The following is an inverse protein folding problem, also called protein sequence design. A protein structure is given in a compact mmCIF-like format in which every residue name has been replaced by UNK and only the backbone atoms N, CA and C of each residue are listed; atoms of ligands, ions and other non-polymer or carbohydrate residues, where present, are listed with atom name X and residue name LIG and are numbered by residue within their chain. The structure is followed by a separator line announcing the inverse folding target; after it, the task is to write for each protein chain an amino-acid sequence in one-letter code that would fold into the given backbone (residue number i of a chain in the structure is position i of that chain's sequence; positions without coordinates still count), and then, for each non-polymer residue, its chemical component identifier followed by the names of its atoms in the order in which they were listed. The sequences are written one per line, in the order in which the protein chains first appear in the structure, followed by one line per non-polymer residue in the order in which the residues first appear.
data_IF_183848160503
#
_entry.id   IF_183848160503
#
_cell.length_a   1.000
_cell.length_b   1.000
_cell.length_c   1.000
_cell.angle_alpha   90.00
_cell.angle_beta   90.00
_cell.angle_gamma   90.00
#
_symmetry.space_group_name_H-M   'P 1'
#
loop_
_entity.id
_entity.type
_entity.pdbx_description
1 polymer ?
#
# COMPACT_ATOMS: atom_id res chain seq x y z
N UNK A 1 15.18 -1.04 -9.34
CA UNK A 1 15.38 -2.57 -8.65
C UNK A 1 14.41 -3.58 -8.13
N UNK A 2 13.04 -2.52 -8.12
CA UNK A 2 11.83 -3.43 -8.03
C UNK A 2 11.65 -4.50 -9.68
N UNK A 3 11.51 -3.47 -10.47
CA UNK A 3 10.90 -3.91 -11.51
C UNK A 3 12.46 -5.11 -12.16
N UNK A 4 13.44 -4.92 -11.44
CA UNK A 4 14.55 -6.24 -11.70
C UNK A 4 14.31 -7.29 -10.82
N UNK A 5 13.89 -7.63 -9.63
CA UNK A 5 13.12 -8.45 -8.94
C UNK A 5 12.24 -8.84 -9.88
N UNK A 6 11.00 -8.27 -10.51
CA UNK A 6 9.98 -8.86 -10.87
C UNK A 6 10.26 -9.72 -12.00
N UNK A 7 11.51 -8.81 -12.71
CA UNK A 7 12.25 -9.63 -14.40
C UNK A 7 12.82 -10.99 -14.07
N UNK A 8 13.54 -11.10 -13.01
CA UNK A 8 13.67 -12.19 -12.37
C UNK A 8 13.53 -13.53 -11.87
N UNK A 9 12.00 -12.90 -11.06
CA UNK A 9 10.82 -13.83 -11.24
C UNK A 9 10.49 -14.45 -12.09
N UNK A 10 10.18 -13.46 -13.58
CA UNK A 10 9.42 -14.25 -14.46
C UNK A 10 10.29 -14.87 -15.78
N UNK A 11 12.09 -14.67 -14.50
CA UNK A 11 12.97 -15.37 -15.60
C UNK A 11 12.97 -17.34 -14.93
N UNK A 12 12.49 -17.23 -13.56
CA UNK A 12 12.39 -18.76 -12.85
C UNK A 12 11.77 -19.65 -13.59
N UNK A 13 12.48 -20.56 -13.89
CA UNK A 13 11.91 -22.00 -14.28
C UNK A 13 10.19 -22.18 -14.07
N UNK A 14 9.39 -22.74 -14.40
CA UNK A 14 8.25 -23.01 -14.17
C UNK A 14 8.01 -24.33 -13.47
N UNK A 15 9.48 -25.29 -13.17
CA UNK A 15 9.48 -26.36 -12.57
C UNK A 15 10.32 -26.17 -11.64
N UNK A 16 10.20 -24.93 -11.08
CA UNK A 16 11.14 -24.61 -9.57
C UNK A 16 9.91 -25.20 -8.53
N UNK A 17 10.21 -26.27 -7.83
CA UNK A 17 9.55 -26.74 -6.85
C UNK A 17 8.64 -26.03 -5.93
N UNK A 18 9.54 -25.18 -5.66
CA UNK A 18 9.36 -23.87 -4.34
C UNK A 18 8.53 -23.01 -5.10
N UNK A 19 8.53 -22.27 -5.76
CA UNK A 19 7.80 -20.95 -6.29
C UNK A 19 6.83 -21.35 -6.88
N UNK A 20 7.82 -22.44 -8.42
CA UNK A 20 6.25 -22.31 -9.62
C UNK A 20 5.34 -22.38 -9.14
N UNK A 21 5.08 -23.54 -8.31
CA UNK A 21 3.54 -24.01 -8.47
C UNK A 21 2.34 -22.76 -7.44
N UNK A 22 3.32 -22.04 -7.16
CA UNK A 22 2.55 -20.43 -5.55
C UNK A 22 2.34 -19.29 -6.32
N UNK A 23 3.16 -19.23 -7.21
CA UNK A 23 3.52 -17.86 -7.89
C UNK A 23 2.20 -17.30 -9.08
N UNK A 24 1.64 -16.79 -9.31
CA UNK A 24 0.89 -16.00 -9.96
C UNK A 24 1.02 -14.41 -10.27
N UNK A 25 2.50 -14.47 -11.31
CA UNK A 25 3.01 -13.53 -11.76
C UNK A 25 2.20 -12.17 -12.79
N UNK A 26 1.03 -12.47 -13.17
CA UNK A 26 0.10 -11.94 -13.46
C UNK A 26 -0.82 -10.83 -12.66
N UNK A 27 -0.63 -11.79 -11.56
CA UNK A 27 -1.27 -10.25 -10.45
C UNK A 27 -0.36 -10.44 -9.30
N UNK A 28 0.54 -9.08 -9.59
CA UNK A 28 1.36 -8.55 -8.77
C UNK A 28 1.40 -7.74 -8.01
N UNK A 29 1.25 -7.73 -6.76
CA UNK A 29 1.37 -6.00 -6.14
C UNK A 29 2.62 -5.76 -5.41
N UNK A 30 2.77 -4.43 -5.16
CA UNK A 30 4.26 -4.38 -5.04
C UNK A 30 3.62 -3.02 -3.42
N UNK A 31 4.38 -3.70 -2.27
CA UNK A 31 4.17 -2.78 -0.76
C UNK A 31 5.39 -2.03 -0.36
N UNK A 32 5.26 -1.02 0.06
CA UNK A 32 6.89 -0.54 0.63
C UNK A 32 6.30 0.48 1.81
N UNK A 33 7.33 0.33 2.77
CA UNK A 33 7.11 1.19 4.26
C UNK A 33 8.16 2.62 3.66
N UNK A 34 7.90 3.76 4.20
CA UNK A 34 8.90 4.80 4.34
C UNK A 34 9.58 5.17 2.61
N UNK A 35 10.53 4.88 3.21
CA UNK A 35 11.50 4.95 2.05
C UNK A 35 11.18 3.99 0.92
N UNK A 36 11.08 3.19 0.96
CA UNK A 36 10.45 1.95 0.04
C UNK A 36 8.83 2.34 -0.22
N UNK A 37 7.77 2.71 -0.11
CA UNK A 37 6.92 3.65 -0.11
C UNK A 37 7.27 4.85 -1.36
N UNK A 38 8.10 5.42 -1.49
CA UNK A 38 8.96 6.00 -2.90
C UNK A 38 9.19 5.19 -3.69
N UNK A 39 10.08 3.86 -3.49
CA UNK A 39 10.27 3.20 -4.45
C UNK A 39 8.60 2.48 -5.05
N UNK A 40 7.70 1.89 -4.23
CA UNK A 40 6.46 1.75 -4.70
C UNK A 40 5.91 2.73 -5.98
N UNK A 41 5.59 4.07 -5.49
CA UNK A 41 5.20 5.04 -6.17
C UNK A 41 5.78 5.02 -7.71
N UNK A 42 7.14 4.85 -7.13
CA UNK A 42 7.95 5.11 -8.75
C UNK A 42 7.44 4.01 -9.71
N UNK A 43 7.60 2.24 -9.03
CA UNK A 43 6.90 1.57 -9.42
C UNK A 43 5.94 1.06 -10.14
N UNK A 44 5.49 1.45 -9.48
CA UNK A 44 3.49 1.88 -10.25
C UNK A 44 3.47 2.88 -11.04
N UNK A 45 4.40 4.13 -11.24
CA UNK A 45 4.30 5.44 -12.18
C UNK A 45 4.75 4.26 -13.56
N UNK A 46 5.65 3.80 -13.67
CA UNK A 46 6.68 3.23 -14.50
C UNK A 46 6.52 1.68 -15.06
N UNK A 47 6.11 0.99 -14.51
CA UNK A 47 5.42 -0.37 -14.56
C UNK A 47 4.09 -0.79 -14.29
N UNK A 48 3.31 -0.94 -15.53
CA UNK A 48 1.93 -1.57 -15.83
C UNK A 48 1.60 -2.66 -15.14
N UNK A 49 2.86 -3.65 -15.11
CA UNK A 49 3.01 -4.89 -14.30
C UNK A 49 2.44 -5.15 -13.27
N UNK A 50 2.81 -3.79 -12.12
CA UNK A 50 2.16 -4.15 -10.70
C UNK A 50 0.69 -3.86 -10.70
N UNK A 51 0.05 -4.69 -10.37
CA UNK A 51 -1.58 -4.60 -10.17
C UNK A 51 -2.65 -3.88 -9.21
N UNK A 52 -1.41 -3.71 -8.32
CA UNK A 52 -2.04 -3.13 -7.03
C UNK A 52 -0.65 -2.57 -6.16
N UNK A 53 -0.79 -1.30 -6.01
CA UNK A 53 0.42 -0.41 -5.40
C UNK A 53 0.06 -0.22 -3.74
N UNK A 54 0.61 -0.27 -2.62
CA UNK A 54 0.68 0.09 -1.13
C UNK A 54 2.02 0.94 -1.06
N UNK A 55 1.70 2.14 -0.27
CA UNK A 55 2.28 2.87 0.48
C UNK A 55 2.06 2.93 2.02
N UNK A 56 2.90 2.35 2.99
CA UNK A 56 3.15 2.77 4.33
C UNK A 56 3.53 4.00 4.82
N UNK A 57 3.27 4.57 5.47
CA UNK A 57 3.41 5.89 6.05
C UNK A 57 4.23 6.76 5.32
N UNK A 58 4.19 7.01 4.26
CA UNK A 58 4.99 8.03 3.14
C UNK A 58 3.83 8.05 2.39
N UNK A 59 4.04 9.74 1.26
CA UNK A 59 3.33 10.75 0.65
C UNK A 59 3.67 9.50 -1.12
N UNK A 60 4.92 8.94 -1.14
CA UNK A 60 4.80 8.24 -1.98
C UNK A 60 6.66 9.00 -2.77
N UNK A 61 5.91 8.94 -4.35
CA UNK A 61 7.33 9.47 -5.11
C UNK A 61 7.10 10.97 -5.06
N UNK A 62 8.33 12.14 -5.04
CA UNK A 62 8.20 13.38 -5.36
C UNK A 62 7.10 13.72 -6.53
N UNK A 63 5.97 14.70 -5.76
CA UNK A 63 5.48 15.80 -6.60
C UNK A 63 5.13 15.71 -8.49
N UNK A 64 6.59 15.73 -9.22
CA UNK A 64 7.17 15.85 -10.06
C UNK A 64 7.00 14.72 -10.56
N UNK A 65 6.77 13.70 -10.58
CA UNK A 65 7.28 12.17 -10.62
C UNK A 65 5.52 11.64 -10.57
N UNK A 66 4.42 12.17 -10.13
CA UNK A 66 3.22 11.39 -9.99
C UNK A 66 2.04 11.32 -10.83
N UNK A 67 2.81 11.91 -12.50
CA UNK A 67 2.14 11.22 -13.37
C UNK A 67 1.42 10.07 -13.94
N UNK A 68 0.44 9.52 -14.02
CA UNK A 68 0.07 8.47 -14.57
C UNK A 68 0.53 6.55 -13.42
N UNK A 69 0.10 6.79 -12.46
CA UNK A 69 -0.44 5.67 -11.60
C UNK A 69 -1.86 5.14 -11.98
N UNK A 70 -2.30 4.51 -13.10
CA UNK A 70 -3.33 3.61 -13.00
C UNK A 70 -3.35 2.53 -12.51
N UNK A 71 -2.91 2.10 -11.40
CA UNK A 71 -3.55 0.88 -11.09
C UNK A 71 -4.18 1.61 -9.34
N UNK A 72 -4.81 0.36 -8.79
CA UNK A 72 -5.53 0.43 -7.55
C UNK A 72 -4.24 1.23 -6.40
N UNK A 73 -4.71 1.90 -5.66
CA UNK A 73 -3.37 2.88 -5.07
C UNK A 73 -3.88 2.40 -3.10
N UNK A 74 -3.28 2.38 -2.62
CA UNK A 74 -3.21 2.65 -0.85
C UNK A 74 -2.29 3.35 -0.19
N UNK A 75 -2.39 4.26 0.37
CA UNK A 75 -1.75 4.61 1.43
C UNK A 75 -2.27 4.50 2.43
N UNK A 76 -1.72 3.69 3.26
CA UNK A 76 -1.59 3.42 4.84
C UNK A 76 -0.94 3.95 5.46
N UNK A 77 -1.06 5.21 6.32
CA UNK A 77 -0.11 5.94 7.36
C UNK A 77 -0.93 5.86 8.92
N UNK A 78 0.25 6.96 9.93
CA UNK A 78 -0.15 7.22 10.98
C UNK A 78 -0.62 8.96 10.69
N UNK A 79 -1.23 9.45 11.66
CA UNK A 79 -1.74 10.90 11.82
C UNK A 79 -0.59 11.67 11.48
N UNK A 80 -0.37 12.96 10.58
CA UNK A 80 0.29 13.81 9.98
C UNK A 80 -0.33 15.28 10.05
N UNK A 81 0.27 15.55 10.11
CA UNK A 81 0.01 17.58 9.74
C UNK A 81 -0.41 17.74 8.71
N UNK A 82 -1.45 19.10 8.29
CA UNK A 82 -2.73 19.42 7.64
C UNK A 82 -1.96 19.50 6.22
N UNK A 83 -0.97 19.92 5.93
CA UNK A 83 -0.21 20.16 5.16
C UNK A 83 0.29 19.57 4.42
N UNK A 84 0.82 18.05 4.87
CA UNK A 84 1.32 16.76 4.38
C UNK A 84 -0.03 16.17 4.05
N UNK A 85 -1.19 15.95 4.37
CA UNK A 85 -2.25 15.48 4.29
C UNK A 85 -2.48 16.11 3.25
N UNK A 86 -2.76 17.49 2.77
CA UNK A 86 -3.42 17.89 2.05
C UNK A 86 -2.54 17.88 0.29
N UNK A 87 -1.18 17.54 0.55
CA UNK A 87 0.20 17.30 -0.23
C UNK A 87 -0.42 15.86 -0.95
N UNK A 88 -0.99 14.80 0.16
CA UNK A 88 -1.30 13.51 -0.21
C UNK A 88 -2.61 13.64 -0.78
N UNK A 89 -2.86 13.92 -0.51
CA UNK A 89 -4.91 14.59 -1.32
C UNK A 89 -4.76 14.91 -2.46
N UNK A 90 -4.26 15.95 -2.62
CA UNK A 90 -3.52 16.24 -4.11
C UNK A 90 -2.92 15.73 -5.12
N UNK A 91 -2.09 14.74 -4.36
CA UNK A 91 -1.75 13.26 -5.44
C UNK A 91 -2.28 12.12 -5.72
N UNK A 92 -3.24 11.81 -4.84
CA UNK A 92 -4.22 10.74 -4.72
C UNK A 92 -5.39 10.83 -5.64
N UNK A 93 -5.55 12.34 -6.09
CA UNK A 93 -6.43 13.14 -6.59
C UNK A 93 -6.45 13.04 -7.97
N UNK A 94 -5.05 12.35 -8.39
CA UNK A 94 -4.50 12.49 -9.89
C UNK A 94 -4.00 11.12 -10.50
N UNK A 95 -4.27 10.61 -9.96
CA UNK A 95 -4.42 8.50 -9.62
C UNK A 95 -5.52 8.49 -11.11
N UNK A 96 -5.16 7.30 -12.28
CA UNK A 96 -6.06 6.91 -13.17
C UNK A 96 -6.84 6.07 -12.59
N UNK A 97 -6.83 5.62 -11.51
CA UNK A 97 -7.72 4.42 -10.95
C UNK A 97 -7.85 4.98 -9.23
N UNK A 98 -8.77 3.74 -8.85
CA UNK A 98 -9.11 4.55 -7.04
C UNK A 98 -7.91 4.44 -6.42
N UNK A 99 -8.09 5.47 -5.05
CA UNK A 99 -6.78 5.65 -4.53
C UNK A 99 -7.68 5.50 -2.69
N UNK A 100 -6.76 5.07 -2.10
CA UNK A 100 -7.71 5.01 -0.41
C UNK A 100 -6.59 5.37 0.25
N UNK A 101 -7.09 6.07 0.92
CA UNK A 101 -5.98 7.30 2.05
C UNK A 101 -6.27 6.55 3.47
N UNK A 102 -5.55 5.57 4.03
CA UNK A 102 -6.22 5.10 5.02
C UNK A 102 -5.40 5.12 6.20
N UNK A 103 -5.49 6.05 7.24
CA UNK A 103 -4.85 6.49 8.69
C UNK A 103 -5.17 5.51 9.68
N UNK A 104 -4.06 5.12 9.98
CA UNK A 104 -4.45 4.41 11.47
C UNK A 104 -4.34 5.42 12.42
N UNK A 105 -4.94 5.61 13.43
CA UNK A 105 -4.65 6.81 14.82
C UNK A 105 -4.32 5.66 15.93
N UNK A 106 -3.86 6.03 16.50
CA UNK A 106 -2.84 5.82 17.73
C UNK A 106 -1.34 4.71 17.37
N UNK A 107 -1.45 5.66 16.00
CA UNK A 107 0.28 4.91 15.55
C UNK A 107 0.89 5.93 15.42
N UNK A 108 2.04 5.64 14.98
CA UNK A 108 3.42 6.49 14.50
C UNK A 108 4.45 5.22 13.39
N UNK A 109 5.48 6.59 12.99
CA UNK A 109 5.91 5.75 12.00
C UNK A 109 6.16 3.97 11.87
N UNK A 110 6.22 3.69 12.88
CA UNK A 110 7.01 2.51 12.98
C UNK A 110 6.22 1.36 13.10
N UNK A 111 4.62 1.37 13.64
CA UNK A 111 3.78 1.07 13.83
C UNK A 111 3.19 -0.32 12.81
N UNK A 112 3.31 -0.28 11.53
CA UNK A 112 3.79 -1.22 10.52
C UNK A 112 4.71 -1.71 10.03
N UNK A 113 6.08 -1.84 11.44
CA UNK A 113 7.14 -2.58 11.67
C UNK A 113 7.04 -2.86 12.81
N UNK A 114 8.47 -4.25 12.87
CA UNK A 114 8.55 -5.04 13.77
C UNK A 114 9.54 -4.30 15.09
N UNK A 115 9.66 -3.11 14.54
CA UNK A 115 10.65 -2.60 15.26
C UNK A 115 10.04 -2.09 16.74
N UNK A 116 8.86 -1.59 16.68
CA UNK A 116 8.18 -1.58 18.36
C UNK A 116 8.42 -2.43 19.05
N UNK A 117 8.35 -3.93 18.79
CA UNK A 117 8.53 -4.71 19.57
C UNK A 117 9.62 -5.09 19.97
N UNK A 118 11.12 -4.62 19.53
CA UNK A 118 12.37 -4.71 19.80
C UNK A 118 12.95 -3.22 20.82
N UNK A 119 12.30 -1.85 20.34
CA UNK A 119 13.10 -1.10 20.20
C UNK A 119 11.81 0.08 21.25
N UNK A 120 11.98 0.13 22.62
CA UNK A 120 10.96 0.88 23.42
C UNK A 120 10.79 2.19 23.30
N UNK A 121 11.67 2.94 22.66
CA UNK A 121 11.67 4.14 22.42
C UNK A 121 11.46 5.19 21.37
N UNK A 122 10.11 3.85 20.62
CA UNK A 122 9.07 4.15 19.51
C UNK A 122 7.97 3.72 19.82
N UNK A 123 7.52 2.94 20.56
CA UNK A 123 6.20 2.84 21.11
C UNK A 123 5.58 3.47 21.60
N UNK A 124 4.46 3.47 21.31
CA UNK A 124 3.41 5.19 21.80
C UNK A 124 3.16 4.25 23.11
N UNK A 125 2.37 5.58 23.85
CA UNK A 125 1.95 5.21 25.44
C UNK A 125 0.91 4.61 25.75
N UNK A 126 0.72 3.25 26.32
CA UNK A 126 -0.70 2.85 26.37
C UNK A 126 -0.84 2.08 24.93
N UNK A 127 -0.59 1.49 23.77
CA UNK A 127 -0.74 1.09 22.70
C UNK A 127 0.11 -0.37 22.68
N UNK A 128 -0.63 -1.36 22.27
CA UNK A 128 0.34 -2.72 22.23
C UNK A 128 1.30 -2.63 21.16
N UNK A 129 2.78 -2.73 21.03
CA UNK A 129 3.27 -2.32 19.58
C UNK A 129 2.65 -3.57 18.86
N UNK A 130 2.21 -4.85 19.22
CA UNK A 130 1.79 -5.69 17.81
C UNK A 130 0.48 -5.19 17.40
N UNK A 131 -0.11 -4.31 17.63
CA UNK A 131 -1.70 -4.35 16.82
C UNK A 131 -1.14 -3.01 15.65
N UNK A 132 -0.24 -2.30 15.82
CA UNK A 132 -0.62 -1.84 14.18
C UNK A 132 0.13 -2.83 13.28
N UNK A 133 0.77 -3.20 13.36
CA UNK A 133 1.63 -4.83 12.61
C UNK A 133 0.36 -5.61 12.43
N UNK A 134 -0.95 -5.92 13.24
CA UNK A 134 -1.64 -7.11 12.85
C UNK A 134 -2.62 -5.76 11.77
N UNK A 135 -3.09 -5.02 12.39
CA UNK A 135 -3.56 -4.12 11.35
C UNK A 135 -3.11 -3.46 10.24
N UNK A 136 -1.81 -3.66 10.12
CA UNK A 136 -1.04 -2.61 8.73
C UNK A 136 -1.43 -4.56 8.06
N UNK A 137 -1.23 -5.56 8.53
CA UNK A 137 -0.88 -6.99 7.77
C UNK A 137 -2.35 -7.01 7.31
N UNK A 138 -3.50 -7.02 8.69
CA UNK A 138 -4.88 -6.94 8.05
C UNK A 138 -5.55 -6.24 6.51
N UNK A 139 -5.08 -4.70 6.89
CA UNK A 139 -5.62 -3.73 5.47
C UNK A 139 -4.60 -4.06 4.30
N UNK A 140 -3.42 -4.36 4.20
CA UNK A 140 -3.13 -4.85 3.12
C UNK A 140 -3.10 -6.19 2.73
N UNK A 141 -3.43 -6.95 3.25
CA UNK A 141 -4.77 -8.85 2.92
C UNK A 141 -5.99 -7.90 1.70
N UNK A 142 -6.29 -7.34 3.25
CA UNK A 142 -7.85 -7.46 2.16
C UNK A 142 -7.51 -6.54 0.92
N UNK A 143 -6.46 -5.39 0.98
CA UNK A 143 -6.18 -4.35 -0.43
C UNK A 143 -5.81 -5.48 -1.09
N UNK A 144 -4.91 -6.51 -1.31
CA UNK A 144 -4.61 -7.02 -2.26
C UNK A 144 -5.15 -8.32 -2.56
N UNK A 145 -6.03 -8.97 -1.73
CA UNK A 145 -7.07 -9.27 -2.00
C UNK A 145 -8.55 -9.48 -2.78
N UNK A 146 -8.45 -8.41 -2.81
CA UNK A 146 -10.23 -7.31 -3.63
C UNK A 146 -8.98 -6.79 -4.74
N UNK A 147 -7.81 -6.43 -5.15
CA UNK A 147 -7.31 -6.09 -6.39
C UNK A 147 -6.13 -6.70 -6.93
N UNK A 148 -5.69 -7.90 -6.69
CA UNK A 148 -4.99 -9.03 -7.47
C UNK A 148 -5.95 -9.85 -7.98
N UNK A 149 -7.44 -10.55 -7.05
CA UNK A 149 -8.23 -11.28 -7.71
C UNK A 149 -9.64 -11.11 -8.33
N UNK A 150 -9.09 -9.99 -9.56
CA UNK A 150 -10.40 -9.73 -10.29
C UNK A 150 -11.83 -9.41 -9.33
N UNK A 151 -11.88 -9.58 -8.40
CA UNK A 151 -13.04 -9.30 -7.67
C UNK A 151 -13.19 -7.85 -7.71
N UNK A 152 -13.00 -6.92 -8.60
CA UNK A 152 -13.35 -5.76 -8.73
C UNK A 152 -14.38 -5.36 -8.04
N UNK A 153 -15.92 -5.85 -8.75
CA UNK A 153 -17.35 -5.59 -8.40
C UNK A 153 -17.36 -5.30 -6.91
N UNK A 154 -16.47 -5.89 -6.24
CA UNK A 154 -17.00 -5.53 -4.59
C UNK A 154 -16.49 -4.54 -3.93
N UNK A 155 -15.20 -3.94 -4.94
CA UNK A 155 -14.14 -2.81 -4.14
C UNK A 155 -14.99 -1.88 -3.55
N UNK A 156 -16.51 -1.70 -2.90
CA UNK A 156 -16.68 -0.58 -2.16
C UNK A 156 -16.51 -0.78 -0.21
N UNK A 157 -16.36 -1.68 -0.13
CA UNK A 157 -16.33 -2.38 1.45
C UNK A 157 -15.29 -3.52 1.38
N UNK A 158 -14.23 -2.93 0.67
CA UNK A 158 -12.66 -4.18 0.83
C UNK A 158 -11.84 -4.54 2.19
N UNK A 159 -12.56 -3.21 3.18
CA UNK A 159 -12.34 -3.14 4.62
C UNK A 159 -12.77 -4.19 5.33
N UNK A 160 -11.65 -4.91 6.28
CA UNK A 160 -12.33 -5.80 6.90
C UNK A 160 -13.55 -4.79 8.18
N UNK A 161 -14.30 -5.65 7.96
CA UNK A 161 -15.17 -5.37 8.77
C UNK A 161 -15.25 -5.70 10.18
N UNK A 162 -14.59 -4.84 11.14
CA UNK A 162 -15.42 -5.57 12.84
C UNK A 162 -13.76 -5.32 13.31
N UNK A 163 -12.64 -5.76 13.11
CA UNK A 163 -11.67 -5.71 13.66
C UNK A 163 -10.53 -5.44 13.43
N UNK A 164 -10.72 -3.79 12.96
CA UNK A 164 -9.13 -2.58 12.87
C UNK A 164 -10.61 -1.53 13.52
N UNK A 165 -9.87 -1.50 14.86
CA UNK A 165 -10.10 -0.19 15.68
C UNK A 165 -9.51 0.73 15.31
N UNK A 166 -10.21 1.95 15.23
CA UNK A 166 -9.49 3.40 14.99
C UNK A 166 -8.80 3.18 13.43
N UNK A 167 -9.68 3.01 12.50
CA UNK A 167 -9.38 3.34 11.10
C UNK A 167 -10.34 4.44 10.54
N UNK A 168 -9.67 5.32 9.81
CA UNK A 168 -10.08 6.79 9.24
C UNK A 168 -9.84 6.48 7.79
N UNK A 169 -11.05 6.41 6.51
CA UNK A 169 -10.76 5.86 5.37
C UNK A 169 -11.58 7.17 4.33
N UNK A 170 -10.80 7.62 3.74
CA UNK A 170 -10.76 8.49 2.44
C UNK A 170 -10.25 7.41 1.26
N UNK A 171 -11.87 7.40 0.13
CA UNK A 171 -11.88 7.11 -1.09
C UNK A 171 -11.33 8.33 -2.46
N UNK A 172 -10.42 8.19 -3.20
CA UNK A 172 -10.35 8.63 -4.31
C UNK A 172 -10.72 8.08 -5.18
N UNK A 173 -11.73 8.70 -6.42
CA UNK A 173 -11.87 7.90 -8.02
C UNK A 173 -11.00 8.80 -8.59
N UNK A 174 -10.72 7.66 -9.86
CA UNK A 174 -9.98 8.52 -10.96
C UNK A 174 -10.87 9.24 -11.71
N UNK A 175 -10.54 10.11 -11.88
CA UNK A 175 -11.00 11.14 -12.61
C UNK A 175 -11.77 11.08 -13.95
N UNK A 176 -12.59 10.90 -14.18
CA UNK A 176 -13.61 10.47 -15.59
C UNK A 176 -12.57 11.07 -16.63
N UNK A 177 -12.06 10.53 -17.55
CA UNK A 177 -11.54 11.35 -18.44
C UNK A 177 -11.86 12.00 -19.32
N UNK A 178 -11.33 13.27 -19.39
CA UNK A 178 -11.98 14.29 -20.86
C UNK A 178 -11.89 14.25 -21.93
#
# INVERSE_FOLDING_TARGET
DAGFVLARLRDLPTDDEALGPVMDLEQVGIAGHSRGGKTVGRACSTNPDYRACAVLDNIGPARERMTGIDQPFLTLRSAWDDARVAELHDYLGRTGSVAHDVVLENSNHFSCTDIPLFVAEVRLDGVDPASGIESCASILEAFFATFLTNKIAVATNWLPTGEVANVMIRRFQARAGD
#
